data_IF_885434836089
#
_entry.id   IF_885434836089
#
_cell.length_a   1.000
_cell.length_b   1.000
_cell.length_c   1.000
_cell.angle_alpha   90.00
_cell.angle_beta   90.00
_cell.angle_gamma   90.00
#
_symmetry.space_group_name_H-M   'P 1'
#
loop_
_entity.id
_entity.type
_entity.pdbx_description
1 polymer ?
#
# COMPACT_ATOMS: atom_id res chain seq x y z
N UNK A 1 -5.36 -6.58 -9.93
CA UNK A 1 -6.29 -6.72 -9.25
C UNK A 1 -7.26 -8.23 -9.60
N UNK A 2 -7.11 -8.92 -10.93
CA UNK A 2 -7.72 -10.22 -10.84
C UNK A 2 -7.43 -11.21 -9.64
N UNK A 3 -5.90 -11.57 -9.38
CA UNK A 3 -5.51 -12.52 -8.24
C UNK A 3 -6.07 -11.30 -7.37
N UNK A 4 -6.43 -10.31 -6.70
CA UNK A 4 -7.12 -10.26 -5.48
C UNK A 4 -8.41 -10.43 -5.81
N UNK A 5 -9.20 -9.89 -6.47
CA UNK A 5 -11.07 -10.68 -6.71
C UNK A 5 -11.07 -12.17 -6.71
N UNK A 6 -10.04 -13.09 -7.16
CA UNK A 6 -9.80 -14.01 -6.67
C UNK A 6 -9.63 -14.88 -5.34
N UNK A 7 -8.94 -14.35 -4.94
CA UNK A 7 -9.06 -14.14 -3.28
C UNK A 7 -10.27 -14.40 -2.38
N UNK A 8 -10.70 -13.21 -2.57
CA UNK A 8 -12.06 -13.33 -2.07
C UNK A 8 -12.93 -14.87 -1.71
N UNK A 9 -12.93 -15.70 -2.76
CA UNK A 9 -13.16 -17.09 -2.74
C UNK A 9 -12.99 -18.03 -1.54
N UNK A 10 -11.42 -17.69 -0.73
CA UNK A 10 -10.49 -18.41 0.35
C UNK A 10 -11.07 -17.70 1.51
N UNK A 11 -11.48 -18.82 2.32
CA UNK A 11 -11.90 -18.39 3.63
C UNK A 11 -10.86 -17.12 4.35
N UNK A 12 -9.66 -17.84 4.26
CA UNK A 12 -8.35 -17.54 5.31
C UNK A 12 -8.51 -15.82 5.10
N UNK A 13 -8.45 -15.63 3.07
CA UNK A 13 -7.95 -13.99 3.13
C UNK A 13 -9.28 -13.51 3.50
N UNK A 14 -10.68 -13.88 3.08
CA UNK A 14 -11.92 -12.87 3.39
C UNK A 14 -11.73 -13.07 4.80
N UNK A 15 -11.66 -13.27 5.82
CA UNK A 15 -12.08 -12.98 7.58
C UNK A 15 -10.76 -12.08 7.67
N UNK A 16 -9.79 -11.96 6.79
CA UNK A 16 -8.61 -10.82 7.61
C UNK A 16 -9.15 -9.22 7.04
N UNK A 17 -10.30 -9.38 6.22
CA UNK A 17 -10.80 -8.26 5.29
C UNK A 17 -11.80 -7.27 6.31
N UNK A 18 -12.37 -6.02 5.86
CA UNK A 18 -13.14 -5.46 7.21
C UNK A 18 -12.38 -4.46 7.79
N UNK A 19 -13.09 -3.51 8.55
CA UNK A 19 -13.01 -3.08 9.40
C UNK A 19 -11.98 -3.20 10.48
N UNK A 20 -10.88 -2.64 11.06
CA UNK A 20 -10.68 -3.44 12.76
C UNK A 20 -11.43 -3.12 13.44
N UNK A 21 -12.46 -1.74 13.63
CA UNK A 21 -13.75 -2.41 14.54
C UNK A 21 -15.00 -2.60 13.57
N UNK A 22 -15.64 -4.23 13.95
CA UNK A 22 -16.41 -4.25 13.45
C UNK A 22 -17.82 -3.02 13.00
N UNK A 23 -18.85 -3.27 11.93
CA UNK A 23 -19.94 -2.20 11.92
C UNK A 23 -19.19 -0.95 11.42
N UNK A 24 -17.88 -0.66 11.51
CA UNK A 24 -17.30 0.78 11.04
C UNK A 24 -17.11 0.78 9.20
N UNK A 25 -17.80 2.34 9.43
CA UNK A 25 -18.05 2.75 7.86
C UNK A 25 -17.95 3.98 7.50
N UNK A 26 -16.65 4.33 6.80
CA UNK A 26 -16.44 5.53 6.98
C UNK A 26 -17.21 6.48 5.48
N UNK A 27 -17.81 7.24 5.67
CA UNK A 27 -18.58 8.05 4.86
C UNK A 27 -17.65 8.53 3.43
N UNK A 28 -17.80 8.27 2.38
CA UNK A 28 -17.05 8.30 1.47
C UNK A 28 -15.18 7.84 1.38
N UNK A 29 -15.06 6.83 1.87
CA UNK A 29 -14.24 6.17 2.44
C UNK A 29 -13.61 5.41 1.24
N UNK A 30 -12.62 4.21 1.35
CA UNK A 30 -12.10 3.65 0.23
C UNK A 30 -13.26 2.41 -0.11
N UNK A 31 -13.39 1.89 -0.79
CA UNK A 31 -14.22 0.92 -1.55
C UNK A 31 -13.36 -0.49 -1.59
N UNK A 32 -13.49 -1.80 -0.65
CA UNK A 32 -12.69 -2.51 -1.13
C UNK A 32 -13.35 -3.47 -1.98
N UNK A 33 -13.01 -3.61 -2.65
CA UNK A 33 -13.58 -4.43 -4.44
C UNK A 33 -14.10 -5.49 -4.41
N UNK A 34 -15.21 -6.09 -4.83
CA UNK A 34 -15.66 -7.30 -4.67
C UNK A 34 -15.72 -7.60 -3.23
N UNK A 35 -16.33 -6.72 -2.43
CA UNK A 35 -16.50 -6.58 -1.12
C UNK A 35 -17.80 -5.71 -0.24
N UNK A 36 -18.70 -5.67 0.57
CA UNK A 36 -19.31 -4.51 0.85
C UNK A 36 -18.74 -3.71 1.57
N UNK A 37 -17.35 -3.15 1.75
CA UNK A 37 -16.64 -3.07 2.87
C UNK A 37 -16.35 -1.16 2.16
N UNK A 38 -16.54 -0.18 3.03
CA UNK A 38 -16.27 1.41 2.81
C UNK A 38 -15.43 1.75 4.18
N UNK A 39 -14.13 2.10 3.87
CA UNK A 39 -12.87 1.71 5.03
C UNK A 39 -12.47 3.21 4.76
N UNK A 40 -11.59 3.91 6.01
CA UNK A 40 -10.36 4.37 5.91
C UNK A 40 -9.47 4.00 5.06
N UNK A 41 -8.85 4.97 4.43
CA UNK A 41 -7.76 4.78 3.22
C UNK A 41 -6.73 3.81 3.62
N UNK A 42 -6.26 3.85 5.20
CA UNK A 42 -5.27 3.09 5.72
C UNK A 42 -5.81 1.65 5.73
N UNK A 43 -6.94 1.13 6.76
CA UNK A 43 -7.44 0.18 5.99
C UNK A 43 -8.06 -0.51 5.28
N UNK A 44 -8.35 0.70 4.12
CA UNK A 44 -8.54 -0.07 2.61
C UNK A 44 -7.05 -0.47 2.07
N UNK A 45 -6.14 0.44 2.80
CA UNK A 45 -4.89 0.14 2.11
C UNK A 45 -4.28 -1.50 1.95
N UNK A 46 -4.62 -2.34 3.03
CA UNK A 46 -4.64 -3.13 4.05
C UNK A 46 -5.27 -4.19 3.36
N UNK A 47 -6.62 -4.16 3.21
CA UNK A 47 -7.81 -4.80 2.68
C UNK A 47 -7.50 -5.27 1.06
N UNK A 48 -7.09 -4.04 0.25
CA UNK A 48 -6.94 -4.22 -0.98
C UNK A 48 -5.30 -4.99 -1.20
N UNK A 49 -4.29 -4.37 -0.41
CA UNK A 49 -3.01 -5.18 -0.98
C UNK A 49 -2.69 -6.70 -0.29
N UNK A 50 -3.41 -7.27 0.94
CA UNK A 50 -3.83 -8.38 1.16
C UNK A 50 -4.36 -9.36 0.26
N UNK A 51 -5.65 -8.78 -0.40
CA UNK A 51 -5.90 -9.95 -1.44
C UNK A 51 -5.66 -9.95 -2.97
N UNK A 52 -4.59 -9.10 -3.28
CA UNK A 52 -4.03 -8.78 -4.31
C UNK A 52 -2.55 -10.10 -3.83
N UNK A 53 -1.62 -9.74 -2.97
CA UNK A 53 -0.72 -10.50 -2.52
C UNK A 53 -1.15 -11.94 -1.97
N UNK A 54 -2.50 -12.45 -1.78
CA UNK A 54 -3.10 -13.71 -0.99
C UNK A 54 -2.50 -14.74 -1.97
N UNK A 55 -3.02 -15.08 -3.15
CA UNK A 55 -2.42 -15.85 -4.10
C UNK A 55 -0.74 -16.11 -4.99
N UNK A 56 0.00 -15.01 -4.19
CA UNK A 56 1.36 -15.55 -4.72
C UNK A 56 1.36 -15.36 -6.29
N UNK A 57 0.35 -14.79 -7.26
CA UNK A 57 0.46 -15.02 -8.17
C UNK A 57 0.61 -13.64 -9.41
N UNK A 58 0.70 -12.14 -8.77
CA UNK A 58 0.86 -10.96 -9.31
C UNK A 58 2.13 -11.01 -9.80
N UNK A 59 2.77 -10.35 -10.06
CA UNK A 59 3.97 -9.42 -10.83
C UNK A 59 4.88 -10.45 -9.79
N UNK A 60 6.64 -10.33 -10.59
CA UNK A 60 7.76 -10.61 -9.78
C UNK A 60 8.72 -9.58 -10.56
N UNK A 61 9.52 -8.83 -9.72
CA UNK A 61 10.74 -8.35 -10.09
C UNK A 61 11.77 -8.77 -9.35
N UNK A 62 12.99 -9.73 -10.40
CA UNK A 62 13.83 -10.09 -9.95
C UNK A 62 14.79 -9.12 -10.29
N UNK A 63 15.91 -8.90 -9.15
CA UNK A 63 17.25 -8.17 -9.01
C UNK A 63 18.59 -8.58 -7.95
N UNK A 64 18.54 -7.43 -7.55
CA UNK A 64 19.33 -8.12 -6.10
C UNK A 64 18.67 -8.14 -5.19
N UNK A 65 17.82 -7.58 -5.03
CA UNK A 65 16.23 -7.77 -4.10
C UNK A 65 14.84 -8.57 -4.90
N UNK A 66 14.18 -9.22 -4.76
CA UNK A 66 13.19 -9.77 -5.23
C UNK A 66 12.00 -8.69 -4.42
N UNK A 67 10.64 -8.99 -5.56
CA UNK A 67 9.65 -7.97 -5.07
C UNK A 67 8.63 -8.10 -5.99
N UNK A 68 7.39 -7.69 -5.88
CA UNK A 68 6.23 -7.92 -6.84
C UNK A 68 6.01 -6.47 -6.39
N UNK A 69 6.33 -5.50 -7.66
CA UNK A 69 5.87 -4.17 -7.78
C UNK A 69 4.01 -3.75 -7.53
N UNK A 70 3.65 -5.11 -8.52
CA UNK A 70 2.10 -4.51 -7.80
C UNK A 70 1.54 -4.34 -6.75
N UNK A 71 2.01 -4.81 -5.50
CA UNK A 71 1.61 -5.02 -4.03
C UNK A 71 1.57 -3.08 -3.82
N UNK A 72 1.97 -2.35 -4.58
CA UNK A 72 1.61 -1.09 -4.31
C UNK A 72 0.20 -0.77 -4.70
N UNK A 73 -0.33 -1.25 -5.66
CA UNK A 73 -1.84 -1.05 -5.88
C UNK A 73 -2.65 -0.93 -4.62
N UNK A 74 -2.12 -1.75 -3.39
CA UNK A 74 -2.92 -1.73 -2.28
C UNK A 74 -3.34 -0.03 -1.91
N UNK A 75 -2.19 0.80 -1.59
CA UNK A 75 -2.42 1.96 -1.40
C UNK A 75 -2.35 2.74 -2.46
N UNK A 76 -1.99 2.90 -3.28
CA UNK A 76 -2.59 3.40 -4.55
C UNK A 76 -4.13 3.33 -4.96
N UNK A 77 -4.95 2.28 -4.83
CA UNK A 77 -6.03 2.50 -5.36
C UNK A 77 -7.09 2.61 -4.05
N UNK A 78 -6.77 2.79 -3.00
CA UNK A 78 -7.30 2.84 -1.81
C UNK A 78 -7.23 4.56 -1.74
N UNK A 79 -6.19 5.05 -1.68
CA UNK A 79 -6.24 6.29 -1.91
C UNK A 79 -6.73 7.19 -3.06
N UNK A 80 -6.75 7.34 -4.11
CA UNK A 80 -7.39 7.10 -5.57
C UNK A 80 -9.21 6.97 -5.06
N UNK A 81 -9.55 6.30 -4.75
CA UNK A 81 -10.94 5.93 -4.06
C UNK A 81 -11.38 6.98 -3.62
N UNK A 82 -10.46 7.37 -2.28
CA UNK A 82 -10.81 8.09 -1.37
C UNK A 82 -10.53 9.58 -1.35
N UNK A 83 -9.89 9.73 -2.34
CA UNK A 83 -9.73 11.36 -2.89
C UNK A 83 -10.97 11.55 -3.72
N UNK A 84 -11.17 10.39 -4.68
CA UNK A 84 -11.94 10.66 -5.38
C UNK A 84 -13.71 10.32 -5.30
N UNK A 85 -14.01 9.92 -4.48
CA UNK A 85 -15.52 10.04 -3.59
C UNK A 85 -15.80 11.40 -2.69
N UNK A 86 -14.04 11.38 -2.12
CA UNK A 86 -14.58 12.54 -1.20
C UNK A 86 -14.73 14.44 -1.82
N UNK A 87 -14.06 14.15 -2.93
CA UNK A 87 -13.97 15.53 -3.59
C UNK A 87 -15.15 15.27 -4.23
N UNK A 88 -15.58 14.14 -4.74
CA UNK A 88 -17.21 14.32 -5.54
C UNK A 88 -18.35 14.74 -4.55
N UNK A 89 -17.86 14.46 -3.17
CA UNK A 89 -19.34 15.00 -2.20
C UNK A 89 -18.88 16.43 -1.42
N UNK A 90 -18.03 16.67 -2.12
CA UNK A 90 -17.91 18.57 -1.88
C UNK A 90 -16.21 18.45 -1.56
N UNK A 91 -15.81 17.80 -0.86
CA UNK A 91 -14.24 17.85 -0.10
C UNK A 91 -12.82 18.59 -1.26
N UNK A 92 -12.01 18.46 -0.93
CA UNK A 92 -10.55 19.03 -1.60
C UNK A 92 -9.63 18.67 -1.02
N UNK A 93 -10.01 16.92 -1.06
CA UNK A 93 -8.34 16.23 -1.28
C UNK A 93 -7.35 16.04 -2.36
N UNK A 94 -5.93 16.15 -2.17
CA UNK A 94 -4.85 15.99 -3.42
C UNK A 94 -5.32 17.01 -4.49
N UNK A 95 -5.46 18.35 -4.01
CA UNK A 95 -5.79 19.19 -4.62
C UNK A 95 -6.90 19.69 -5.40
N UNK A 96 -8.02 19.11 -4.68
CA UNK A 96 -9.88 18.76 -5.64
C UNK A 96 -9.87 17.75 -6.75
N UNK A 97 -8.81 17.38 -7.21
CA UNK A 97 -8.69 16.18 -8.33
C UNK A 97 -9.83 14.61 -8.17
N UNK A 98 -10.38 14.82 -9.42
CA UNK A 98 -10.97 13.47 -9.01
C UNK A 98 -10.08 12.17 -9.97
N UNK A 99 -9.82 11.51 -9.34
CA UNK A 99 -8.31 10.63 -10.06
C UNK A 99 -9.33 9.94 -11.22
N UNK A 100 -8.59 9.49 -12.12
CA UNK A 100 -8.86 8.71 -13.18
C UNK A 100 -8.05 7.47 -12.59
N UNK A 101 -8.36 6.02 -13.87
CA UNK A 101 -7.59 4.90 -14.28
C UNK A 101 -6.31 5.36 -14.63
N UNK A 102 -6.16 6.24 -15.62
CA UNK A 102 -5.09 6.75 -16.07
C UNK A 102 -4.00 7.27 -14.52
N UNK A 103 -4.60 8.13 -14.04
CA UNK A 103 -3.60 8.64 -12.94
C UNK A 103 -2.85 7.48 -11.56
N UNK A 104 -4.14 6.64 -11.63
CA UNK A 104 -3.85 5.22 -11.00
C UNK A 104 -2.52 4.75 -11.48
N UNK A 105 -2.96 4.41 -12.95
CA UNK A 105 -1.80 3.28 -13.95
C UNK A 105 -0.33 4.15 -14.10
N UNK A 106 -0.32 5.42 -14.08
CA UNK A 106 1.10 6.66 -13.48
C UNK A 106 1.71 6.10 -12.37
N UNK A 107 1.01 5.95 -11.07
CA UNK A 107 1.29 5.55 -10.23
C UNK A 107 2.09 4.25 -10.03
N UNK A 108 0.98 3.63 -10.56
CA UNK A 108 2.10 2.22 -10.68
C UNK A 108 3.02 2.46 -11.51
N UNK A 109 3.30 2.58 -12.46
CA UNK A 109 4.46 2.89 -13.03
C UNK A 109 5.67 3.45 -12.45
N UNK A 110 5.09 4.11 -11.67
CA UNK A 110 6.21 5.56 -10.65
C UNK A 110 6.51 4.44 -9.45
N UNK A 111 5.48 4.36 -9.27
CA UNK A 111 6.02 2.70 -7.76
C UNK A 111 7.06 1.54 -8.16
N UNK A 112 6.48 1.24 -9.71
CA UNK A 112 7.28 -0.10 -10.18
C UNK A 112 8.43 0.51 -10.13
N UNK A 113 8.75 1.65 -10.84
CA UNK A 113 10.50 2.29 -11.55
C UNK A 113 11.16 2.81 -10.21
N UNK A 114 10.63 3.15 -8.63
CA UNK A 114 11.30 3.36 -7.19
C UNK A 114 11.08 2.54 -6.91
N UNK A 115 10.51 0.87 -6.76
CA UNK A 115 10.75 0.12 -6.35
C UNK A 115 11.76 -1.09 -7.13
N UNK A 116 11.78 -1.06 -7.96
CA UNK A 116 13.03 -1.47 -9.06
C UNK A 116 14.48 -0.59 -8.48
N UNK A 117 14.48 0.99 -9.00
CA UNK A 117 15.45 0.74 -9.03
C UNK A 117 16.15 0.49 -7.61
N UNK A 118 15.87 0.73 -6.67
CA UNK A 118 16.29 0.28 -5.06
C UNK A 118 16.99 -1.31 -4.97
N UNK A 119 15.65 -1.73 -5.66
CA UNK A 119 16.55 -3.18 -5.38
C UNK A 119 17.18 -3.79 -6.63
N UNK A 120 17.71 -3.24 -7.67
CA UNK A 120 18.28 -3.01 -8.52
C UNK A 120 19.96 -3.82 -7.56
N UNK A 121 20.26 -2.91 -7.10
CA UNK A 121 21.82 -3.58 -6.07
C UNK A 121 21.68 -3.52 -4.96
N UNK A 122 21.02 -3.70 -3.90
CA UNK A 122 20.46 -3.79 -2.76
C UNK A 122 19.69 -4.68 -2.31
N UNK A 123 20.07 -6.28 -1.64
CA UNK A 123 19.20 -7.15 -1.18
C UNK A 123 18.96 -6.69 0.11
N UNK A 124 17.67 -6.30 0.95
CA UNK A 124 17.38 -6.10 2.08
C UNK A 124 17.39 -7.36 2.55
N UNK A 125 17.13 -8.52 1.73
CA UNK A 125 16.93 -10.04 2.70
C UNK A 125 18.55 -10.36 3.12
N UNK A 126 19.39 -9.95 2.45
CA UNK A 126 20.95 -10.07 3.31
C UNK A 126 20.82 -9.43 4.63
N UNK A 127 20.12 -8.63 4.71
CA UNK A 127 20.38 -7.40 6.06
C UNK A 127 18.82 -8.10 6.93
N UNK A 128 18.64 -9.21 6.81
CA UNK A 128 17.52 -9.45 7.61
C UNK A 128 16.17 -9.35 7.17
N UNK A 129 15.96 -8.44 6.38
CA UNK A 129 14.38 -7.46 6.38
C UNK A 129 13.54 -8.12 4.91
N UNK A 130 12.40 -7.85 5.49
CA UNK A 130 11.58 -8.17 3.82
C UNK A 130 11.40 -7.42 2.80
N UNK A 131 11.67 -7.40 1.77
CA UNK A 131 11.25 -6.91 0.67
C UNK A 131 9.92 -5.92 0.53
N UNK A 132 8.94 -5.82 1.40
CA UNK A 132 7.89 -5.40 1.59
C UNK A 132 8.42 -3.76 2.47
N UNK A 133 9.80 -3.61 2.41
CA UNK A 133 9.78 -2.31 3.00
C UNK A 133 10.14 -1.33 1.77
N UNK A 134 10.42 -2.00 0.52
CA UNK A 134 10.97 -1.17 -0.77
C UNK A 134 8.76 -1.10 -1.17
N UNK A 135 7.95 -1.86 -0.98
CA UNK A 135 6.44 -1.53 -0.97
C UNK A 135 6.19 -0.21 -0.39
N UNK A 136 6.71 -0.24 0.95
CA UNK A 136 6.32 0.85 1.81
C UNK A 136 6.56 2.26 1.51
N UNK A 137 8.12 2.28 1.22
CA UNK A 137 8.61 3.30 0.04
C UNK A 137 7.88 3.99 -0.92
N UNK A 138 8.20 2.89 -1.87
CA UNK A 138 7.68 3.47 -3.22
C UNK A 138 6.07 3.95 -3.23
N UNK A 139 4.78 3.06 -1.96
CA UNK A 139 3.79 3.52 -1.87
C UNK A 139 4.16 4.99 -1.23
N UNK A 140 4.92 5.41 -0.23
CA UNK A 140 4.62 6.45 0.00
C UNK A 140 5.06 7.74 -0.85
N UNK A 141 5.69 7.33 -1.31
CA UNK A 141 6.65 8.40 -2.28
C UNK A 141 5.10 8.73 -3.60
N UNK A 142 4.45 7.82 -4.10
CA UNK A 142 3.43 7.64 -4.89
C UNK A 142 1.96 8.63 -4.27
N UNK A 143 1.68 7.67 -3.15
CA UNK A 143 0.71 8.50 -2.63
C UNK A 143 0.67 9.99 -1.74
N UNK A 144 2.05 10.55 -1.24
CA UNK A 144 2.11 11.52 -0.92
C UNK A 144 1.96 12.55 -2.32
N UNK A 145 2.28 12.42 -3.22
CA UNK A 145 1.95 13.11 -4.88
C UNK A 145 0.47 12.84 -5.00
N UNK A 146 -0.38 11.85 -4.81
CA UNK A 146 -1.69 11.83 -5.17
C UNK A 146 -2.39 12.35 -4.16
N UNK A 147 -1.75 12.71 -2.62
CA UNK A 147 -2.48 13.44 -1.93
C UNK A 147 -2.02 14.97 -2.00
N UNK A 148 -1.42 15.42 -2.92
CA UNK A 148 -0.69 16.64 -3.47
C UNK A 148 -0.13 17.61 -2.18
N UNK A 149 0.86 16.69 -1.93
CA UNK A 149 1.36 16.66 -0.66
C UNK A 149 3.06 17.87 -1.12
N UNK A 150 3.58 18.54 -1.32
CA UNK A 150 4.86 19.64 -1.22
C UNK A 150 6.33 18.22 -1.07
N UNK A 151 7.41 18.88 -2.02
CA UNK A 151 8.66 17.96 -2.33
C UNK A 151 9.10 17.88 -1.41
N UNK A 152 9.08 18.75 -0.39
CA UNK A 152 9.78 18.66 1.51
C UNK A 152 9.00 17.37 1.81
N UNK A 153 7.54 17.70 2.14
CA UNK A 153 6.46 16.82 2.75
C UNK A 153 6.93 15.41 2.37
N UNK A 154 7.09 15.41 0.58
CA UNK A 154 7.20 13.94 0.47
C UNK A 154 8.65 13.40 0.97
N UNK A 155 9.33 14.09 0.95
CA UNK A 155 11.05 13.74 1.01
C UNK A 155 11.17 13.28 2.84
N UNK A 156 9.87 13.96 3.71
CA UNK A 156 9.87 13.78 4.90
C UNK A 156 9.07 12.39 5.43
N UNK A 157 7.92 12.28 4.49
CA UNK A 157 7.33 11.18 4.95
C UNK A 157 8.19 9.88 4.08
N UNK A 158 8.80 9.47 2.99
CA UNK A 158 9.95 9.02 2.53
C UNK A 158 11.13 8.49 3.85
N UNK A 159 11.41 9.34 4.68
CA UNK A 159 12.15 9.19 5.44
C UNK A 159 11.60 8.40 6.91
N UNK A 160 9.95 9.09 6.90
CA UNK A 160 9.51 8.41 8.04
C UNK A 160 9.10 6.94 7.79
N UNK A 161 8.90 6.90 5.90
CA UNK A 161 8.74 5.36 5.48
C UNK A 161 10.13 4.51 6.00
N UNK A 162 11.47 4.56 5.98
CA UNK A 162 12.94 4.36 6.27
C UNK A 162 12.88 3.96 7.55
N UNK A 163 12.96 4.68 8.56
CA UNK A 163 12.82 4.45 10.03
C UNK A 163 11.68 4.03 10.97
N UNK A 164 10.18 3.93 10.27
CA UNK A 164 8.99 3.28 11.03
C UNK A 164 9.32 1.53 10.44
N UNK A 165 9.63 1.34 11.86
CA UNK A 165 9.30 -0.52 12.21
C UNK A 165 9.08 -1.24 10.79
N UNK A 166 10.84 -2.27 10.36
CA UNK A 166 10.35 -2.83 9.46
C UNK A 166 10.32 -4.80 9.44
N UNK A 167 9.68 -4.73 8.22
CA UNK A 167 9.06 -6.04 8.42
C UNK A 167 10.67 -6.95 8.73
N UNK A 168 10.56 -7.87 9.34
CA UNK A 168 11.55 -9.06 9.66
C UNK A 168 11.63 -10.13 8.22
N UNK A 169 12.56 -10.53 7.59
CA UNK A 169 12.48 -11.80 6.53
C UNK A 169 11.73 -13.34 7.10
N UNK A 170 11.91 -13.47 8.30
CA UNK A 170 12.24 -14.49 9.31
C UNK A 170 10.82 -15.36 9.00
N UNK A 171 9.75 -14.74 8.99
CA UNK A 171 8.38 -15.16 8.56
C UNK A 171 8.41 -15.97 7.12
N UNK A 172 9.27 -16.11 6.17
CA UNK A 172 9.15 -16.20 4.96
C UNK A 172 9.92 -17.59 4.72
N UNK A 173 10.38 -18.28 5.50
CA UNK A 173 11.72 -19.13 5.78
C UNK A 173 10.96 -20.36 6.23
N UNK A 174 11.30 -21.64 6.23
CA UNK A 174 11.08 -22.74 6.98
C UNK A 174 12.00 -22.88 8.27
N UNK A 175 12.06 -23.33 9.45
CA UNK A 175 10.11 -23.70 9.41
C UNK A 175 9.04 -22.39 10.15
N UNK A 176 10.02 -21.30 9.94
CA UNK A 176 9.19 -20.19 10.59
C UNK A 176 8.18 -19.65 9.44
N UNK A 177 7.66 -20.12 8.43
CA UNK A 177 6.53 -20.08 7.52
C UNK A 177 5.18 -19.82 8.14
N UNK A 178 4.36 -18.41 7.45
CA UNK A 178 3.03 -18.55 8.75
C UNK A 178 2.69 -17.26 7.36
N UNK A 179 1.45 -17.19 7.81
CA UNK A 179 0.22 -16.23 7.38
C UNK A 179 0.72 -14.98 6.65
N UNK A 180 1.31 -14.60 7.80
CA UNK A 180 2.05 -13.09 7.47
C UNK A 180 2.53 -12.85 6.07
N UNK A 181 3.44 -14.05 5.34
CA UNK A 181 3.82 -14.14 4.24
C UNK A 181 2.66 -13.23 2.95
N UNK A 182 1.53 -13.59 3.15
CA UNK A 182 0.25 -13.71 2.10
C UNK A 182 -0.07 -11.94 2.39
N UNK A 183 -0.07 -11.80 3.65
CA UNK A 183 -0.60 -10.29 3.85
C UNK A 183 0.37 -8.76 4.30
N UNK A 184 1.77 -9.06 4.45
CA UNK A 184 2.89 -8.41 4.57
C UNK A 184 3.11 -7.05 3.78
N UNK A 185 2.26 -7.48 2.40
CA UNK A 185 2.28 -5.86 1.22
C UNK A 185 1.47 -5.28 1.71
N UNK A 186 0.21 -5.61 2.23
CA UNK A 186 -1.00 -4.84 2.80
C UNK A 186 -0.77 -4.05 3.87
N UNK A 187 0.19 -4.96 5.09
CA UNK A 187 0.29 -4.11 5.91
C UNK A 187 1.52 -3.07 5.68
N UNK A 188 2.36 -3.06 4.52
CA UNK A 188 2.99 -2.30 4.30
C UNK A 188 2.70 -0.97 3.72
N UNK A 189 1.37 -1.10 2.66
CA UNK A 189 1.00 -0.16 2.23
C UNK A 189 -0.21 0.66 2.90
N UNK A 190 -0.51 0.00 4.11
CA UNK A 190 -1.38 0.62 5.24
C UNK A 190 -0.34 1.70 5.71
N UNK A 191 0.70 1.31 6.45
CA UNK A 191 2.01 1.84 7.17
C UNK A 191 2.41 3.14 6.32
N UNK A 192 2.26 2.92 4.79
CA UNK A 192 2.66 4.01 3.90
C UNK A 192 1.44 4.78 4.07
N UNK A 193 0.56 4.64 3.75
CA UNK A 193 -0.69 5.36 3.90
C UNK A 193 -1.05 6.57 4.62
N UNK A 194 -0.46 5.58 6.41
CA UNK A 194 -0.96 6.00 7.70
C UNK A 194 0.16 7.67 7.79
N UNK A 195 1.66 7.09 7.96
CA UNK A 195 3.03 8.20 7.50
C UNK A 195 2.35 9.57 6.23
N UNK A 196 2.13 9.22 5.34
CA UNK A 196 1.37 10.11 4.35
C UNK A 196 0.31 10.87 5.01
N UNK A 197 -0.39 10.24 5.71
CA UNK A 197 -1.40 11.10 6.32
C UNK A 197 -1.19 11.93 7.95
N UNK A 198 -0.03 11.21 8.41
CA UNK A 198 0.63 12.21 9.61
C UNK A 198 1.53 13.00 8.91
N UNK A 199 2.52 13.28 7.88
CA UNK A 199 3.20 14.17 7.36
C UNK A 199 1.99 15.94 6.99
N UNK A 200 1.15 15.17 6.35
CA UNK A 200 -0.02 16.17 5.75
C UNK A 200 -0.47 16.86 7.05
N UNK A 201 -0.71 16.37 8.40
CA UNK A 201 -0.93 16.87 9.65
C UNK A 201 0.17 17.76 10.26
N UNK A 202 1.35 17.73 9.52
CA UNK A 202 2.43 18.61 10.40
C UNK A 202 3.57 18.36 10.51
N UNK A 203 3.56 16.47 10.88
CA UNK A 203 4.85 15.79 10.99
C UNK A 203 6.03 16.04 10.31
N UNK A 204 7.05 16.55 10.53
CA UNK A 204 8.49 16.40 9.86
C UNK A 204 8.92 15.04 9.57
N UNK A 205 10.03 14.90 8.85
CA UNK A 205 11.24 13.48 8.56
C UNK A 205 12.33 14.11 9.35
N UNK A 206 13.26 13.07 9.25
CA UNK A 206 15.01 13.09 9.28
C UNK A 206 15.57 13.79 8.08
#
# INVERSE_FOLDING_TARGET
LGCGLEALKFKECAKLLGPVVDGTVVPNGTRVPGTPYQLDPVNGAFNIGAMIRWLDYNDCWLAAEWGHPSDNLGGILAVADWISRTNRAGGNLGNGKILKIHDVLEAMIKAHEIQGVLALENSYNKVGLDHVVLVKVATTAVVSKMMGLTEKQTADAITQAWVDGQSLRTYRHSPNTMSRKSWAAGDACQRAVNLVLKVQKGEGGL
#
